data_IF_363508700096
#
_entry.id   IF_363508700096
#
_cell.length_a   1.000
_cell.length_b   1.000
_cell.length_c   1.000
_cell.angle_alpha   90.00
_cell.angle_beta   90.00
_cell.angle_gamma   90.00
#
_symmetry.space_group_name_H-M   'P 1'
#
loop_
_entity.id
_entity.type
_entity.pdbx_description
1 polymer ?
#
# COMPACT_ATOMS: atom_id res chain seq x y z
N UNK A 1 -10.16 8.84 10.61
CA UNK A 1 -8.91 8.51 10.12
C UNK A 1 -8.22 8.34 11.63
N UNK A 2 -7.62 7.11 12.06
CA UNK A 2 -6.72 6.95 13.19
C UNK A 2 -5.36 6.39 13.16
N UNK A 3 -5.10 7.93 12.33
CA UNK A 3 -3.62 8.19 12.29
C UNK A 3 -2.95 8.77 13.54
N UNK A 4 -2.07 7.72 14.21
CA UNK A 4 -1.61 8.05 15.64
C UNK A 4 -0.01 8.50 15.25
N UNK A 5 0.33 9.19 16.46
CA UNK A 5 2.10 9.57 16.53
C UNK A 5 2.89 8.34 15.60
N UNK A 6 3.76 8.81 14.64
CA UNK A 6 4.58 7.32 14.06
C UNK A 6 5.51 7.41 15.29
N UNK A 7 5.61 5.96 14.99
CA UNK A 7 6.13 4.63 15.57
C UNK A 7 7.47 3.86 15.69
N UNK A 8 8.18 3.65 15.86
CA UNK A 8 9.66 2.93 15.37
C UNK A 8 9.05 1.48 15.93
N UNK A 9 9.57 0.65 14.70
CA UNK A 9 9.60 -0.91 15.56
C UNK A 9 10.66 -1.49 14.90
N UNK A 10 11.55 -1.99 15.91
CA UNK A 10 13.21 -2.58 15.92
C UNK A 10 12.78 -3.88 15.76
N UNK A 11 13.04 -4.43 14.21
CA UNK A 11 13.08 -5.91 14.41
C UNK A 11 14.80 -6.21 13.94
N UNK A 12 15.41 -7.41 14.63
CA UNK A 12 16.31 -8.05 14.34
C UNK A 12 16.96 -9.42 14.45
N UNK A 13 15.98 -9.90 13.03
CA UNK A 13 15.90 -11.25 12.75
C UNK A 13 17.52 -11.91 12.80
N UNK A 14 18.37 -11.24 12.62
CA UNK A 14 20.05 -11.60 12.53
C UNK A 14 20.68 -10.93 13.10
N UNK A 15 22.18 -11.28 13.73
CA UNK A 15 23.32 -10.84 14.49
C UNK A 15 23.65 -9.26 13.67
N UNK A 16 23.70 -9.64 12.04
CA UNK A 16 24.14 -8.78 11.02
C UNK A 16 22.72 -8.13 9.95
N UNK A 17 21.85 -7.89 10.70
CA UNK A 17 20.59 -7.58 10.18
C UNK A 17 19.80 -6.54 10.93
N UNK A 18 19.56 -5.54 11.04
CA UNK A 18 18.84 -4.90 11.52
C UNK A 18 17.52 -3.74 10.39
N UNK A 19 16.26 -4.43 11.19
CA UNK A 19 15.30 -3.70 10.28
C UNK A 19 14.45 -2.45 11.79
N UNK A 20 14.25 -1.17 10.90
CA UNK A 20 13.97 -0.25 11.34
C UNK A 20 12.05 0.40 10.71
N UNK A 21 11.33 -0.03 11.59
CA UNK A 21 10.10 0.15 10.61
C UNK A 21 9.20 1.46 11.45
N UNK A 22 8.94 2.35 10.78
CA UNK A 22 8.75 3.61 11.14
C UNK A 22 6.85 3.83 10.51
N UNK A 23 5.92 3.47 11.63
CA UNK A 23 4.38 3.59 11.09
C UNK A 23 3.46 4.63 11.87
N UNK A 24 2.55 5.01 10.95
CA UNK A 24 1.45 5.55 11.26
C UNK A 24 0.23 4.76 11.79
N UNK A 25 -0.01 3.13 11.59
CA UNK A 25 -0.45 2.44 12.25
C UNK A 25 -0.51 2.23 13.77
N UNK A 26 -2.15 2.68 14.12
CA UNK A 26 -2.25 1.94 15.86
C UNK A 26 -1.68 0.66 16.07
N UNK A 27 -1.37 0.56 17.49
CA UNK A 27 -1.08 -0.78 17.96
C UNK A 27 -2.53 -1.44 17.43
N UNK A 28 -1.84 -2.73 17.45
CA UNK A 28 -2.92 -3.77 16.55
C UNK A 28 -3.82 -4.47 18.32
N UNK A 29 -4.59 -3.97 18.96
CA UNK A 29 -5.66 -4.31 19.98
C UNK A 29 -6.63 -5.15 18.92
N UNK A 30 -7.25 -5.78 19.33
CA UNK A 30 -8.61 -6.47 18.83
C UNK A 30 -9.68 -5.65 18.84
N UNK A 31 -9.63 -4.54 19.10
CA UNK A 31 -11.09 -3.52 18.92
C UNK A 31 -10.42 -2.82 18.03
N UNK A 32 -8.97 -2.33 17.47
CA UNK A 32 -8.30 -1.79 16.39
C UNK A 32 -8.32 -2.60 15.31
N UNK A 33 -7.99 -4.27 15.70
CA UNK A 33 -8.44 -4.63 14.12
C UNK A 33 -9.62 -4.82 14.03
N UNK A 34 -10.95 -5.37 14.59
CA UNK A 34 -12.30 -5.51 14.22
C UNK A 34 -13.17 -4.05 13.36
N UNK A 35 -12.69 -2.96 14.07
CA UNK A 35 -12.84 -1.31 13.49
C UNK A 35 -12.07 -1.42 12.16
N UNK A 36 -10.62 -1.59 12.07
CA UNK A 36 -10.07 -1.76 10.65
C UNK A 36 -10.68 -2.51 9.66
N UNK A 37 -11.05 -3.54 10.14
CA UNK A 37 -11.86 -4.68 9.56
C UNK A 37 -13.24 -4.01 8.84
N UNK A 38 -14.02 -3.72 9.74
CA UNK A 38 -15.09 -3.31 9.47
C UNK A 38 -14.98 -1.97 8.76
N UNK A 39 -13.89 -1.29 8.65
CA UNK A 39 -13.41 0.39 7.98
C UNK A 39 -13.28 -0.47 6.48
N UNK A 40 -12.66 -1.66 5.96
CA UNK A 40 -12.11 -2.14 5.03
C UNK A 40 -13.53 -2.80 4.99
N UNK A 41 -14.24 -3.44 5.36
CA UNK A 41 -15.62 -4.00 4.78
C UNK A 41 -16.12 -2.99 4.11
N UNK A 42 -16.85 -1.93 5.08
CA UNK A 42 -17.30 -0.30 4.52
C UNK A 42 -17.13 0.48 3.39
N UNK A 43 -15.48 0.30 3.33
CA UNK A 43 -14.53 0.64 1.71
C UNK A 43 -14.88 -0.21 0.87
N UNK A 44 -14.95 -1.50 0.77
CA UNK A 44 -15.58 -2.75 -0.41
C UNK A 44 -16.89 -2.34 -0.69
N UNK A 45 -17.39 -2.10 0.12
CA UNK A 45 -19.09 -2.21 0.19
C UNK A 45 -19.18 -0.99 -0.73
N UNK A 46 -18.80 0.11 -0.51
CA UNK A 46 -18.42 1.69 -1.05
C UNK A 46 -18.15 1.41 -2.66
N UNK A 47 -17.42 0.67 -2.94
CA UNK A 47 -16.56 0.33 -3.94
C UNK A 47 -17.50 -0.09 -5.10
N UNK A 48 -17.83 -1.44 -4.17
CA UNK A 48 -18.93 -2.32 -5.19
C UNK A 48 -20.27 -1.75 -4.88
N UNK A 49 -20.53 -0.85 -4.39
CA UNK A 49 -21.90 -0.15 -4.54
C UNK A 49 -21.53 0.80 -5.75
N UNK A 50 -20.23 1.56 -5.57
CA UNK A 50 -20.39 2.49 -6.92
C UNK A 50 -20.09 1.90 -8.43
N UNK A 51 -19.48 0.50 -8.36
CA UNK A 51 -19.36 -0.24 -9.90
C UNK A 51 -20.63 -0.53 -10.05
N UNK A 52 -22.21 -0.76 -9.14
CA UNK A 52 -22.65 -1.45 -9.57
C UNK A 52 -24.13 -0.52 -9.88
N UNK A 53 -23.66 0.93 -9.48
CA UNK A 53 -24.16 2.03 -9.77
C UNK A 53 -24.31 2.94 -11.25
N UNK A 54 -22.52 2.50 -11.53
CA UNK A 54 -22.07 3.29 -12.95
C UNK A 54 -22.44 2.30 -14.01
N UNK A 55 -22.46 0.89 -13.29
CA UNK A 55 -23.01 -0.33 -14.51
C UNK A 55 -24.40 0.02 -14.92
N UNK A 56 -25.73 0.19 -13.77
CA UNK A 56 -26.79 0.71 -13.92
C UNK A 56 -26.82 1.69 -14.90
N UNK A 57 -26.11 2.88 -14.79
CA UNK A 57 -26.06 3.99 -15.54
C UNK A 57 -25.51 3.44 -16.71
N UNK A 58 -24.41 2.86 -17.08
CA UNK A 58 -24.24 2.90 -18.50
C UNK A 58 -25.41 1.12 -18.93
N UNK A 59 -26.18 0.14 -18.42
CA UNK A 59 -26.83 -0.01 -18.99
C UNK A 59 -28.36 1.21 -19.58
N UNK A 60 -28.49 2.26 -18.65
CA UNK A 60 -29.44 2.75 -19.69
C UNK A 60 -28.93 3.82 -20.64
N UNK A 61 -27.87 3.73 -21.36
CA UNK A 61 -27.40 4.46 -21.79
C UNK A 61 -27.78 3.94 -23.44
N UNK A 62 -27.98 4.67 -24.60
CA UNK A 62 -28.00 3.78 -25.67
C UNK A 62 -27.50 3.25 -26.16
N UNK A 63 -25.68 3.23 -25.49
CA UNK A 63 -24.69 2.51 -26.51
C UNK A 63 -24.55 1.32 -25.58
N UNK A 64 -25.26 0.90 -24.74
CA UNK A 64 -25.87 -0.58 -24.03
C UNK A 64 -26.09 -1.09 -24.85
N UNK A 65 -27.25 -0.96 -25.43
CA UNK A 65 -27.66 -1.90 -26.50
C UNK A 65 -27.44 -2.99 -26.90
N UNK A 66 -26.35 -2.81 -27.95
CA UNK A 66 -25.42 -3.77 -28.70
C UNK A 66 -25.14 -5.00 -28.15
N UNK A 67 -24.37 -3.95 -27.20
CA UNK A 67 -23.89 -5.17 -26.16
C UNK A 67 -24.94 -6.24 -24.85
N UNK A 68 -25.87 -5.78 -24.40
CA UNK A 68 -26.46 -6.64 -23.47
C UNK A 68 -27.83 -6.97 -24.72
N UNK A 69 -27.96 -7.11 -25.78
CA UNK A 69 -28.65 -8.08 -26.94
C UNK A 69 -27.91 -8.89 -27.38
N UNK A 70 -28.12 -10.39 -27.47
CA UNK A 70 -27.62 -11.31 -27.99
C UNK A 70 -27.61 -11.58 -29.29
N UNK A 71 -26.41 -11.34 -29.82
CA UNK A 71 -26.30 -11.38 -31.27
C UNK A 71 -26.50 -12.60 -31.75
N UNK A 72 -27.65 -13.04 -32.81
CA UNK A 72 -28.40 -14.24 -32.73
C UNK A 72 -27.31 -15.36 -33.55
N UNK A 73 -27.08 -16.00 -32.88
CA UNK A 73 -25.85 -17.37 -33.15
C UNK A 73 -26.18 -17.36 -34.43
N UNK A 74 -25.00 -17.29 -35.15
CA UNK A 74 -24.71 -17.70 -36.77
C UNK A 74 -24.71 -19.19 -36.80
N UNK A 75 -25.47 -19.81 -37.10
CA UNK A 75 -25.44 -21.27 -37.09
C UNK A 75 -24.65 -21.72 -37.78
N UNK A 76 -23.79 -22.75 -36.71
CA UNK A 76 -23.01 -23.77 -37.03
C UNK A 76 -23.15 -24.64 -37.96
N UNK A 77 -23.29 -24.19 -39.90
CA UNK A 77 -23.43 -25.54 -40.42
C UNK A 77 -22.26 -26.62 -39.94
N UNK A 78 -22.84 -27.69 -39.45
CA UNK A 78 -22.59 -29.38 -39.77
C UNK A 78 -20.86 -29.53 -39.94
N UNK A 79 -20.05 -30.03 -38.84
CA UNK A 79 -19.21 -31.18 -38.98
C UNK A 79 -18.79 -31.53 -37.51
N UNK A 80 -19.22 -32.63 -37.14
CA UNK A 80 -18.84 -33.18 -36.33
C UNK A 80 -17.42 -33.18 -35.74
N UNK A 81 -16.37 -32.82 -35.06
CA UNK A 81 -15.40 -33.21 -34.40
C UNK A 81 -15.01 -32.60 -33.37
N UNK A 82 -14.66 -33.00 -32.07
CA UNK A 82 -14.29 -32.74 -30.96
C UNK A 82 -14.36 -31.08 -30.46
N UNK A 83 -15.47 -31.04 -29.38
CA UNK A 83 -15.36 -29.80 -28.55
C UNK A 83 -14.23 -29.56 -27.69
N UNK A 84 -13.22 -28.85 -27.83
CA UNK A 84 -12.24 -28.43 -27.21
C UNK A 84 -12.54 -27.90 -25.63
N UNK A 85 -11.97 -28.56 -24.99
CA UNK A 85 -12.69 -28.78 -23.10
C UNK A 85 -11.89 -27.38 -22.57
N UNK A 86 -11.66 -26.12 -23.43
CA UNK A 86 -10.40 -25.42 -23.52
C UNK A 86 -11.01 -23.70 -22.96
N UNK A 87 -12.04 -23.84 -24.26
CA UNK A 87 -12.85 -22.81 -24.04
C UNK A 87 -13.92 -21.88 -22.82
N UNK A 88 -13.74 -23.01 -22.05
CA UNK A 88 -15.47 -22.60 -21.07
C UNK A 88 -14.61 -21.35 -19.84
N UNK A 89 -13.18 -21.47 -19.72
CA UNK A 89 -13.25 -20.65 -18.17
C UNK A 89 -12.94 -18.82 -18.10
N UNK A 90 -12.93 -18.37 -19.55
CA UNK A 90 -12.46 -17.59 -19.39
C UNK A 90 -13.55 -16.72 -20.85
N UNK A 91 -14.48 -17.58 -21.27
CA UNK A 91 -15.36 -17.09 -22.27
C UNK A 91 -16.15 -15.63 -22.67
N UNK A 92 -15.81 -14.46 -23.28
CA UNK A 92 -16.64 -13.31 -23.29
C UNK A 92 -18.42 -13.58 -23.05
N UNK A 93 -18.95 -15.10 -23.40
CA UNK A 93 -20.49 -15.41 -22.92
C UNK A 93 -20.50 -15.61 -21.61
N UNK A 94 -19.83 -16.29 -20.92
CA UNK A 94 -19.79 -16.58 -19.23
C UNK A 94 -19.78 -14.99 -18.35
N UNK A 95 -19.04 -14.31 -18.71
CA UNK A 95 -18.86 -12.89 -18.58
C UNK A 95 -20.41 -11.85 -18.92
N UNK A 96 -20.72 -12.22 -19.89
CA UNK A 96 -22.06 -11.40 -19.80
C UNK A 96 -23.01 -12.05 -19.28
N UNK A 97 -23.26 -13.28 -18.92
CA UNK A 97 -24.29 -14.18 -18.04
C UNK A 97 -24.06 -13.73 -16.50
N UNK A 98 -22.94 -13.72 -16.07
CA UNK A 98 -22.32 -13.46 -14.87
C UNK A 98 -22.93 -12.09 -14.52
N UNK A 99 -22.56 -10.98 -15.64
CA UNK A 99 -23.29 -9.30 -15.75
C UNK A 99 -24.69 -9.17 -15.32
N UNK A 100 -25.64 -10.40 -16.28
CA UNK A 100 -26.83 -10.68 -16.18
C UNK A 100 -27.24 -11.05 -14.76
N UNK A 101 -26.34 -12.13 -13.96
CA UNK A 101 -26.72 -12.46 -12.62
C UNK A 101 -27.15 -11.64 -11.91
N UNK A 102 -25.61 -10.47 -12.05
CA UNK A 102 -25.24 -9.23 -11.03
C UNK A 102 -26.74 -8.18 -11.15
N UNK A 103 -27.13 -8.37 -12.48
CA UNK A 103 -28.19 -7.12 -12.09
C UNK A 103 -29.58 -7.64 -12.20
N UNK A 104 -29.82 -9.05 -12.05
CA UNK A 104 -30.94 -9.52 -11.75
C UNK A 104 -30.99 -10.02 -9.96
N UNK A 105 -29.93 -9.57 -9.20
CA UNK A 105 -29.87 -9.52 -8.18
C UNK A 105 -30.43 -8.14 -7.35
N UNK A 106 -30.73 -8.50 -6.38
CA UNK A 106 -31.43 -7.48 -5.32
C UNK A 106 -30.91 -6.23 -5.34
N UNK A 107 -29.08 -5.93 -5.28
CA UNK A 107 -28.71 -4.56 -5.11
C UNK A 107 -28.77 -3.91 -6.79
N UNK A 108 -28.76 -4.99 -7.65
CA UNK A 108 -28.98 -4.72 -8.98
C UNK A 108 -29.94 -3.81 -8.97
N UNK A 109 -31.14 -4.15 -8.57
CA UNK A 109 -32.63 -3.29 -8.73
C UNK A 109 -32.21 -2.41 -8.00
N UNK A 110 -32.20 -1.97 -7.10
CA UNK A 110 -31.81 -0.73 -6.32
C UNK A 110 -31.50 0.09 -7.04
N UNK A 111 -30.48 -0.36 -7.10
CA UNK A 111 -29.30 0.79 -8.09
C UNK A 111 -29.76 0.54 -9.16
N UNK A 112 -30.29 0.24 -10.17
CA UNK A 112 -31.44 0.89 -10.84
C UNK A 112 -32.51 1.62 -11.11
N UNK A 113 -33.26 1.29 -9.80
CA UNK A 113 -34.51 2.00 -9.35
C UNK A 113 -33.46 3.44 -8.83
N UNK A 114 -32.52 3.84 -8.29
CA UNK A 114 -31.66 5.29 -7.90
C UNK A 114 -31.67 5.83 -8.87
N UNK A 115 -31.06 4.89 -10.10
CA UNK A 115 -30.19 5.58 -11.37
C UNK A 115 -31.70 6.50 -12.15
N UNK A 116 -33.08 5.66 -11.96
CA UNK A 116 -34.00 6.09 -12.94
C UNK A 116 -34.77 6.90 -11.85
N UNK A 117 -34.47 6.95 -10.69
CA UNK A 117 -35.52 8.17 -10.21
C UNK A 117 -34.87 9.24 -10.23
N UNK A 118 -35.65 10.30 -10.92
CA UNK A 118 -35.14 11.76 -11.40
C UNK A 118 -34.36 12.52 -10.22
N UNK A 119 -34.22 12.09 -9.10
CA UNK A 119 -33.67 12.89 -8.07
C UNK A 119 -32.07 13.12 -8.27
N UNK A 120 -31.04 12.66 -8.72
CA UNK A 120 -29.68 12.84 -9.15
C UNK A 120 -29.60 12.93 -10.76
N UNK A 121 -29.70 14.03 -11.08
CA UNK A 121 -29.00 13.85 -12.64
C UNK A 121 -27.78 12.96 -12.83
N UNK A 122 -28.14 12.38 -14.31
CA UNK A 122 -26.31 11.50 -14.50
C UNK A 122 -25.36 11.79 -14.88
N UNK A 123 -25.42 13.71 -15.27
CA UNK A 123 -23.91 14.13 -15.12
C UNK A 123 -23.26 14.23 -13.57
N UNK A 124 -24.43 14.32 -12.66
CA UNK A 124 -23.52 14.34 -11.47
C UNK A 124 -23.02 13.27 -10.60
N UNK A 125 -24.05 12.36 -11.08
CA UNK A 125 -23.75 10.39 -10.52
C UNK A 125 -22.59 9.62 -11.00
N UNK A 126 -22.23 10.10 -12.30
CA UNK A 126 -21.26 9.13 -13.08
C UNK A 126 -20.28 10.23 -11.76
N UNK A 127 -19.58 11.47 -12.07
CA UNK A 127 -18.45 11.58 -11.50
C UNK A 127 -18.45 11.39 -9.76
N UNK A 128 -20.02 11.70 -9.59
CA UNK A 128 -19.83 11.17 -7.75
C UNK A 128 -19.35 9.81 -7.55
N UNK A 129 -19.69 8.83 -8.28
CA UNK A 129 -19.91 7.55 -8.01
C UNK A 129 -17.94 7.29 -8.81
N UNK A 130 -17.55 8.18 -9.57
CA UNK A 130 -15.70 7.85 -9.78
C UNK A 130 -14.87 8.41 -8.50
N UNK A 131 -15.47 9.38 -7.83
CA UNK A 131 -14.70 10.21 -7.08
C UNK A 131 -14.64 9.38 -5.76
N UNK A 132 -16.43 8.51 -5.23
CA UNK A 132 -16.17 7.94 -4.38
C UNK A 132 -15.46 6.51 -4.67
N UNK A 133 -15.44 6.01 -5.86
CA UNK A 133 -14.65 4.62 -6.29
C UNK A 133 -13.13 5.21 -5.57
N UNK A 134 -12.32 6.30 -6.34
CA UNK A 134 -11.14 6.40 -6.33
C UNK A 134 -10.92 6.90 -4.83
N UNK A 135 -11.96 8.18 -4.18
CA UNK A 135 -11.43 7.84 -2.71
C UNK A 135 -11.25 6.38 -1.96
N UNK A 136 -12.05 5.53 -1.97
CA UNK A 136 -11.76 3.99 -1.54
C UNK A 136 -10.41 3.58 -1.65
N UNK A 137 -9.66 3.73 -2.83
CA UNK A 137 -8.79 3.40 -3.04
C UNK A 137 -7.32 3.82 -2.83
N UNK A 138 -7.59 5.60 -2.11
CA UNK A 138 -6.51 6.47 -1.35
C UNK A 138 -6.27 5.31 -0.20
N UNK A 139 -5.13 5.30 -0.03
CA UNK A 139 -4.56 4.47 1.25
C UNK A 139 -4.09 5.35 2.28
N UNK A 140 -4.98 5.12 3.86
CA UNK A 140 -5.26 5.65 4.91
C UNK A 140 -3.59 5.56 5.74
N UNK A 141 -2.76 4.51 5.53
CA UNK A 141 -1.39 4.72 6.44
C UNK A 141 -0.25 5.03 5.46
N UNK A 142 0.76 5.14 6.16
CA UNK A 142 1.86 5.66 5.42
C UNK A 142 3.42 4.23 6.42
N UNK A 143 3.47 4.08 5.91
CA UNK A 143 4.73 3.25 6.71
C UNK A 143 5.90 2.98 5.55
N UNK A 144 7.07 3.28 6.34
CA UNK A 144 8.53 3.82 5.68
C UNK A 144 9.14 2.51 6.51
N UNK A 145 10.48 1.61 6.00
CA UNK A 145 11.06 0.78 6.68
C UNK A 145 12.40 1.13 5.91
N UNK A 146 13.78 0.70 7.29
CA UNK A 146 15.02 0.74 6.78
C UNK A 146 15.30 -0.10 6.94
N UNK A 147 16.08 -1.06 6.08
CA UNK A 147 16.26 -2.58 6.50
C UNK A 147 18.24 -2.28 6.12
N UNK A 148 19.17 -2.34 7.53
CA UNK A 148 20.25 -2.17 7.19
C UNK A 148 20.82 -3.91 7.49
N UNK A 149 21.69 -4.27 6.37
CA UNK A 149 22.55 -5.51 5.87
C UNK A 149 24.29 -5.11 6.30
N UNK A 150 24.63 -6.17 7.49
CA UNK A 150 25.82 -5.61 7.44
C UNK A 150 26.80 -6.32 6.51
N UNK A 151 28.03 -5.27 6.01
CA UNK A 151 28.22 -5.70 4.87
C UNK A 151 27.92 -5.79 3.55
N UNK A 152 26.60 -5.41 3.29
CA UNK A 152 25.72 -5.71 2.18
C UNK A 152 25.62 -3.93 1.84
N UNK A 153 24.87 -3.42 2.74
CA UNK A 153 24.33 -1.76 2.23
C UNK A 153 22.87 -1.80 3.36
N UNK A 154 22.09 -1.03 2.85
CA UNK A 154 20.67 -0.48 3.24
C UNK A 154 19.81 -0.54 2.27
N UNK A 155 18.63 -0.57 2.56
CA UNK A 155 17.30 -0.40 1.47
C UNK A 155 16.62 -0.13 2.59
N UNK A 156 15.58 0.51 1.38
CA UNK A 156 14.83 1.93 2.23
C UNK A 156 13.37 1.36 1.67
N UNK A 157 12.41 0.95 2.01
CA UNK A 157 11.28 0.73 1.63
C UNK A 157 9.89 1.99 2.04
N UNK A 158 9.31 2.60 0.74
CA UNK A 158 8.61 3.42 1.38
C UNK A 158 7.26 3.08 0.75
N UNK A 159 5.77 3.32 1.83
CA UNK A 159 4.64 2.87 0.99
C UNK A 159 3.90 3.94 0.01
N UNK A 160 3.72 3.41 -0.76
CA UNK A 160 2.80 4.59 -1.70
C UNK A 160 1.43 5.00 -1.56
N UNK A 161 1.10 6.14 -2.31
CA UNK A 161 0.21 6.79 -1.15
C UNK A 161 -1.79 6.38 -1.62
N UNK A 162 -1.67 5.55 -2.79
CA UNK A 162 -2.47 4.48 -3.22
C UNK A 162 -2.38 3.22 -2.99
N UNK A 163 -3.69 2.20 -2.61
CA UNK A 163 -3.21 0.21 -3.05
C UNK A 163 -3.01 -0.03 -4.28
N UNK A 164 -3.50 0.43 -5.15
CA UNK A 164 -2.82 0.22 -6.56
C UNK A 164 -1.41 0.47 -6.95
N UNK A 165 -0.90 1.09 -6.36
CA UNK A 165 0.82 1.62 -7.05
C UNK A 165 1.32 0.81 -5.41
N UNK A 166 2.74 0.13 -6.02
CA UNK A 166 3.54 -0.69 -5.05
C UNK A 166 4.38 0.18 -4.11
N UNK A 167 5.11 -0.77 -3.27
CA UNK A 167 6.06 0.18 -2.30
C UNK A 167 7.03 0.74 -3.41
N UNK A 168 7.43 1.68 -3.31
CA UNK A 168 8.92 1.72 -3.54
C UNK A 168 10.32 1.43 -2.82
N UNK A 169 11.44 0.49 -3.02
CA UNK A 169 12.07 0.28 -2.79
C UNK A 169 13.72 0.23 -3.30
N UNK A 170 14.38 1.17 -2.71
CA UNK A 170 15.69 1.31 -2.87
C UNK A 170 16.81 0.66 -1.97
N UNK A 171 17.81 -0.15 -2.66
CA UNK A 171 18.78 -0.78 -2.03
C UNK A 171 19.94 0.48 -2.50
N UNK A 172 21.06 0.65 -1.40
CA UNK A 172 22.11 0.90 -2.00
C UNK A 172 23.65 -0.01 -1.37
N UNK A 173 24.43 -0.05 -1.90
CA UNK A 173 25.37 -0.67 -1.31
C UNK A 173 26.42 0.12 -0.50
N UNK A 174 26.75 -0.91 0.53
CA UNK A 174 27.72 -0.45 1.66
C UNK A 174 28.73 0.62 1.04
N UNK A 175 29.74 -0.02 -0.65
CA UNK A 175 30.54 0.72 -1.14
C UNK A 175 30.11 1.98 -1.08
N UNK A 176 29.21 2.25 -1.59
CA UNK A 176 28.45 3.47 -2.21
C UNK A 176 28.17 4.87 -1.18
N UNK A 177 27.77 4.01 0.19
CA UNK A 177 27.63 4.95 1.27
C UNK A 177 29.07 5.95 1.79
N UNK A 178 28.98 6.66 1.77
CA UNK A 178 30.13 8.06 2.15
C UNK A 178 29.83 8.35 4.07
N UNK A 179 28.36 8.41 3.92
CA UNK A 179 28.18 9.31 5.04
C UNK A 179 26.09 8.31 5.74
N UNK A 180 26.03 8.46 6.72
CA UNK A 180 24.41 8.48 7.49
C UNK A 180 24.88 10.04 8.23
N UNK A 181 23.83 10.76 7.83
CA UNK A 181 23.76 12.21 8.88
C UNK A 181 22.48 12.77 9.27
N UNK A 182 22.01 13.16 10.24
CA UNK A 182 20.92 13.43 10.73
C UNK A 182 20.61 14.86 10.49
N UNK A 183 19.96 15.38 9.42
CA UNK A 183 19.47 16.87 9.36
C UNK A 183 18.51 17.87 9.62
N UNK A 184 18.51 18.94 9.85
CA UNK A 184 16.99 19.32 10.51
C UNK A 184 16.95 20.27 9.74
N UNK A 185 15.36 20.49 8.94
CA UNK A 185 14.84 21.42 7.91
C UNK A 185 13.69 22.52 8.77
N UNK A 186 13.44 23.25 8.72
CA UNK A 186 12.04 24.19 8.37
C UNK A 186 11.05 23.86 8.15
N UNK A 187 9.86 23.06 8.32
CA UNK A 187 8.98 22.98 7.50
C UNK A 187 7.77 24.46 7.99
N UNK A 188 7.56 25.24 7.23
CA UNK A 188 6.91 26.35 8.21
C UNK A 188 7.15 26.81 9.34
N UNK A 189 6.46 26.91 10.53
CA UNK A 189 7.17 27.18 12.08
C UNK A 189 7.73 26.06 12.67
N UNK A 190 7.26 24.63 12.00
CA UNK A 190 8.11 23.51 12.78
C UNK A 190 9.63 23.02 12.38
N UNK A 191 10.29 22.78 12.90
CA UNK A 191 11.71 22.00 13.10
C UNK A 191 11.61 20.40 12.47
N UNK A 192 11.73 19.90 11.71
CA UNK A 192 11.42 18.48 11.35
C UNK A 192 13.14 17.94 10.88
N UNK A 193 13.14 17.09 12.10
CA UNK A 193 14.53 16.35 11.80
C UNK A 193 14.19 14.81 10.47
N UNK A 194 15.31 14.75 9.82
CA UNK A 194 15.37 13.65 8.50
C UNK A 194 16.78 12.79 8.70
N UNK A 195 16.58 11.77 8.07
CA UNK A 195 17.69 11.36 8.06
C UNK A 195 18.51 10.95 6.83
N UNK A 196 19.13 11.27 6.47
CA UNK A 196 19.89 11.43 4.81
C UNK A 196 21.14 10.29 4.91
N UNK A 197 20.91 9.76 3.69
CA UNK A 197 22.29 9.07 3.44
C UNK A 197 22.95 9.79 2.44
N UNK A 198 24.03 9.85 2.41
CA UNK A 198 24.73 10.44 1.43
C UNK A 198 25.34 9.27 0.34
N UNK A 199 25.25 9.20 -1.14
CA UNK A 199 25.48 7.96 -1.93
C UNK A 199 26.87 8.57 -2.92
N UNK A 200 28.02 7.87 -3.04
CA UNK A 200 28.71 8.16 -3.73
C UNK A 200 28.57 8.38 -5.58
N UNK A 201 28.46 9.27 -6.28
CA UNK A 201 28.24 9.00 -7.46
C UNK A 201 26.79 9.60 -7.35
N UNK A 202 25.78 10.14 -6.88
CA UNK A 202 24.39 10.68 -6.76
C UNK A 202 24.49 12.32 -6.33
N UNK A 203 24.37 12.99 -7.22
CA UNK A 203 24.19 14.49 -6.69
C UNK A 203 23.15 14.75 -5.78
N UNK A 204 21.99 13.98 -5.82
CA UNK A 204 20.70 13.62 -4.73
C UNK A 204 20.83 13.24 -3.54
N UNK A 205 20.56 13.26 -2.36
CA UNK A 205 20.83 12.92 -1.01
C UNK A 205 19.97 12.24 -0.70
N UNK A 206 19.74 11.07 -0.32
CA UNK A 206 18.62 9.90 -0.19
C UNK A 206 18.02 9.96 1.28
N UNK A 207 16.57 10.52 1.13
CA UNK A 207 16.20 10.73 2.67
C UNK A 207 15.44 9.16 3.24
N UNK A 208 15.76 8.85 3.74
CA UNK A 208 15.13 7.17 4.31
C UNK A 208 13.48 7.42 5.16
N UNK A 209 13.22 8.19 5.42
CA UNK A 209 11.90 8.32 5.77
C UNK A 209 11.11 9.46 4.90
N UNK A 210 11.00 9.69 3.75
CA UNK A 210 10.43 11.09 2.84
C UNK A 210 8.97 10.99 3.08
N UNK A 211 8.02 10.89 3.86
CA UNK A 211 6.32 10.85 4.01
C UNK A 211 6.43 11.29 5.49
N UNK A 212 7.01 10.38 6.42
CA UNK A 212 7.12 9.80 7.70
C UNK A 212 7.55 11.30 8.69
N UNK A 213 8.74 11.68 8.09
CA UNK A 213 9.38 12.55 9.11
C UNK A 213 9.45 12.88 10.06
N UNK A 214 9.96 11.63 10.93
CA UNK A 214 9.74 11.33 12.79
C UNK A 214 10.12 12.25 13.28
N UNK A 215 10.22 12.35 14.70
CA UNK A 215 10.77 13.52 15.62
C UNK A 215 12.15 12.97 15.80
N UNK A 216 12.88 13.43 16.33
CA UNK A 216 14.51 13.81 16.69
C UNK A 216 14.98 12.33 17.28
N UNK A 217 13.64 11.93 18.24
CA UNK A 217 14.09 11.24 19.17
C UNK A 217 14.18 9.60 18.56
N UNK A 218 13.36 9.29 17.38
CA UNK A 218 13.21 7.86 16.62
C UNK A 218 14.42 8.19 15.49
N UNK A 219 14.69 9.40 15.13
CA UNK A 219 15.39 9.72 14.38
C UNK A 219 16.55 9.08 14.54
N UNK A 220 17.20 10.09 15.61
CA UNK A 220 18.74 9.81 16.76
C UNK A 220 19.01 8.09 16.55
N UNK A 221 17.64 7.39 17.39
CA UNK A 221 17.61 6.17 17.24
C UNK A 221 17.94 4.80 16.51
N UNK A 222 17.42 5.37 14.76
CA UNK A 222 17.61 4.84 14.04
C UNK A 222 19.20 5.05 13.36
N UNK A 223 19.40 6.40 13.37
CA UNK A 223 21.04 6.56 13.35
C UNK A 223 21.81 6.17 13.72
N UNK A 224 21.76 5.97 15.31
CA UNK A 224 23.11 5.22 15.86
C UNK A 224 22.95 3.52 15.61
N UNK A 225 21.56 3.18 15.44
CA UNK A 225 21.66 1.79 15.06
C UNK A 225 21.76 1.35 13.53
N UNK A 226 22.25 1.93 12.73
CA UNK A 226 22.29 2.42 11.27
C UNK A 226 24.17 2.15 11.57
N UNK A 227 24.44 2.98 12.58
CA UNK A 227 25.53 3.43 12.44
C UNK A 227 26.66 2.28 13.29
N UNK A 228 26.04 1.94 14.35
CA UNK A 228 26.60 0.94 14.37
C UNK A 228 26.25 -0.69 13.73
N UNK A 229 25.56 -0.88 12.93
CA UNK A 229 25.21 -1.91 12.19
C UNK A 229 26.31 -2.35 10.80
N UNK A 230 26.37 -0.39 10.29
CA UNK A 230 27.35 -0.47 9.11
C UNK A 230 29.15 -0.72 9.30
N UNK A 231 29.27 0.52 11.04
CA UNK A 231 30.67 0.74 10.79
C UNK A 231 31.30 -0.33 12.12
N UNK A 232 30.72 -0.94 12.83
CA UNK A 232 31.25 -1.48 13.89
C UNK A 232 31.89 -3.16 13.68
N UNK A 233 31.84 -3.44 12.28
CA UNK A 233 32.76 -4.56 11.79
C UNK A 233 33.87 -4.01 11.24
N UNK A 234 34.59 -3.10 11.63
CA UNK A 234 35.99 -2.62 11.11
C UNK A 234 36.75 -2.68 12.55
N UNK A 235 35.93 -2.33 13.57
CA UNK A 235 36.55 -2.87 15.31
C UNK A 235 37.10 -3.87 15.88
N UNK A 236 36.71 -4.51 15.53
CA UNK A 236 36.28 -5.91 16.03
C UNK A 236 37.20 -7.68 15.34
N UNK A 237 38.40 -6.96 14.66
CA UNK A 237 39.19 -8.43 14.98
C UNK A 237 40.17 -8.33 15.84
N UNK A 238 39.91 -7.72 17.28
CA UNK A 238 40.34 -6.93 18.17
C UNK A 238 40.19 -6.85 19.07
N UNK A 239 39.33 -8.30 20.31
CA UNK A 239 38.64 -8.23 21.79
C UNK A 239 37.61 -7.44 21.98
N UNK A 240 37.11 -8.24 22.39
CA UNK A 240 36.07 -7.98 23.58
C UNK A 240 34.54 -8.59 23.33
N UNK A 241 34.30 -9.63 23.76
CA UNK A 241 33.29 -10.54 23.48
C UNK A 241 31.90 -10.44 25.12
N UNK A 242 32.39 -9.06 25.77
CA UNK A 242 31.92 -9.08 27.15
C UNK A 242 30.82 -7.76 26.94
N UNK A 243 29.83 -7.12 25.94
CA UNK A 243 29.08 -5.85 25.87
C UNK A 243 27.86 -6.21 24.99
N UNK A 244 28.18 -7.14 24.67
CA UNK A 244 26.64 -7.28 23.41
C UNK A 244 25.27 -7.79 24.27
N UNK A 245 25.41 -8.24 25.43
CA UNK A 245 24.43 -8.82 26.06
C UNK A 245 23.69 -8.18 26.75
N UNK A 246 24.33 -6.73 27.29
CA UNK A 246 24.49 -5.50 28.15
C UNK A 246 23.30 -4.58 27.38
N UNK A 247 23.75 -4.74 25.99
CA UNK A 247 22.71 -3.76 24.76
C UNK A 247 21.63 -4.27 24.97
N UNK A 248 21.20 -5.71 24.26
CA UNK A 248 20.11 -6.15 24.51
C UNK A 248 18.79 -6.21 25.27
N UNK A 249 18.82 -6.04 26.44
CA UNK A 249 18.67 -5.65 27.91
C UNK A 249 18.28 -4.30 27.74
N UNK A 250 18.84 -3.37 27.66
CA UNK A 250 18.27 -2.20 28.00
C UNK A 250 17.61 -1.73 26.60
N UNK A 251 17.16 -2.31 25.73
CA UNK A 251 16.34 -1.79 24.39
C UNK A 251 15.20 -2.49 24.47
N UNK A 252 14.95 -4.14 25.39
CA UNK A 252 13.87 -4.47 25.29
C UNK A 252 13.05 -4.06 26.55
N UNK A 253 13.57 -3.42 27.68
CA UNK A 253 12.85 -3.21 28.71
C UNK A 253 12.05 -1.48 29.02
N UNK A 254 11.27 -0.84 27.67
CA UNK A 254 10.81 0.01 27.37
C UNK A 254 9.52 0.07 26.91
N UNK A 255 8.94 -0.39 27.51
CA UNK A 255 7.22 -0.49 27.68
C UNK A 255 7.02 1.02 27.93
#
# INVERSE_FOLDING_TARGET
MLTTAPRLHVRRPSPTTAEFTVTTRPPPTLAVRLLSSLLLVLRVLLFLSSILLLQAAWSQSPYAAPFLSPSPTKTPTTTPDNPPADALFFSITTFWHALRFIHASVPGRLAHRIVASHAVPLPVLIPGCLLAAYATLLRTHTTESLLVLRGLGIQTSSTSGSYLSAAATRFIPTEKIQDVLVNEAFRGFEVRYYLIVIVEGEEDLVVVFPRLLPRKKIVETVWRGVRGCLWEADGTAGGGGWNTRKMDERWQGGV
#
